data_IF_353447831208
#
_entry.id   IF_353447831208
#
_cell.length_a   1.000
_cell.length_b   1.000
_cell.length_c   1.000
_cell.angle_alpha   90.00
_cell.angle_beta   90.00
_cell.angle_gamma   90.00
#
_symmetry.space_group_name_H-M   'P 1'
#
loop_
_entity.id
_entity.type
_entity.pdbx_description
1 polymer ?
#
# COMPACT_ATOMS: atom_id res chain seq x y z
N UNK A 1 21.06 -16.68 36.84
CA UNK A 1 19.80 -16.47 35.68
C UNK A 1 18.77 -15.29 36.29
N UNK A 2 19.13 -13.80 35.90
CA UNK A 2 17.92 -12.54 36.68
C UNK A 2 17.16 -12.84 35.57
N UNK A 3 15.62 -12.95 35.74
CA UNK A 3 14.63 -12.62 34.71
C UNK A 3 14.51 -11.49 34.07
N UNK A 4 14.36 -11.10 32.70
CA UNK A 4 14.68 -9.51 32.30
C UNK A 4 13.23 -9.14 32.81
N UNK A 5 12.90 -8.54 33.31
CA UNK A 5 11.68 -7.57 34.20
C UNK A 5 11.11 -7.19 32.76
N UNK A 6 10.57 -7.34 31.95
CA UNK A 6 10.14 -6.52 30.70
C UNK A 6 8.69 -5.61 31.08
N UNK A 7 9.54 -4.43 31.40
CA UNK A 7 8.91 -3.09 32.22
C UNK A 7 7.78 -2.69 31.04
N UNK A 8 7.61 -3.18 29.83
CA UNK A 8 6.96 -2.43 28.68
C UNK A 8 5.42 -3.16 28.89
N UNK A 9 4.93 -4.04 30.01
CA UNK A 9 3.86 -4.72 29.58
C UNK A 9 2.53 -3.92 30.17
N UNK A 10 3.15 -2.46 30.90
CA UNK A 10 1.97 -1.61 31.24
C UNK A 10 2.08 0.37 30.83
N UNK A 11 2.33 0.07 29.61
CA UNK A 11 2.36 1.67 28.61
C UNK A 11 1.49 1.31 28.02
N UNK A 12 0.28 2.13 27.87
CA UNK A 12 -1.17 2.00 27.29
C UNK A 12 -1.54 3.70 27.08
N UNK A 13 -0.48 4.80 26.78
CA UNK A 13 -1.30 5.96 27.13
C UNK A 13 -2.52 5.83 25.90
N UNK A 14 -3.24 6.41 26.46
CA UNK A 14 -4.55 6.81 25.37
C UNK A 14 -4.57 7.98 25.35
N UNK A 15 -4.27 8.93 26.07
CA UNK A 15 -3.80 10.25 25.92
C UNK A 15 -2.49 10.65 26.80
N UNK A 16 -1.98 11.85 26.62
CA UNK A 16 -0.53 12.33 27.46
C UNK A 16 -0.95 12.31 28.64
N UNK A 17 -1.74 12.73 29.31
CA UNK A 17 -2.11 11.83 31.35
C UNK A 17 -1.35 10.84 30.97
N UNK A 18 -2.22 9.63 30.32
CA UNK A 18 -1.85 8.29 30.89
C UNK A 18 0.14 8.37 30.22
N UNK A 19 0.24 8.73 29.40
CA UNK A 19 1.56 8.63 29.04
C UNK A 19 2.67 8.77 30.17
N UNK A 20 1.96 10.59 31.12
CA UNK A 20 2.72 10.94 32.16
C UNK A 20 3.01 9.77 32.96
N UNK A 21 1.82 9.27 33.41
CA UNK A 21 1.67 8.17 34.71
C UNK A 21 2.63 7.32 34.49
N UNK A 22 2.12 7.07 33.17
CA UNK A 22 3.33 5.19 32.89
C UNK A 22 4.74 6.14 32.84
N UNK A 23 5.47 6.84 32.49
CA UNK A 23 6.85 7.44 32.61
C UNK A 23 7.17 7.53 33.66
N UNK A 24 6.01 8.70 34.73
CA UNK A 24 6.48 8.58 36.22
C UNK A 24 6.59 6.94 36.69
N UNK A 25 5.69 6.18 36.85
CA UNK A 25 5.94 4.73 37.27
C UNK A 25 7.06 4.32 37.13
N UNK A 26 7.60 4.74 35.70
CA UNK A 26 8.52 3.87 35.33
C UNK A 26 10.16 4.19 35.84
N UNK A 27 10.24 5.39 36.04
CA UNK A 27 10.84 6.08 36.80
C UNK A 27 11.38 6.32 38.29
N UNK A 28 9.86 5.59 39.16
CA UNK A 28 10.23 4.83 40.03
C UNK A 28 10.82 3.53 40.21
N UNK A 29 10.35 2.73 39.51
CA UNK A 29 10.51 1.52 39.56
C UNK A 29 12.18 0.87 38.75
N UNK A 30 12.46 1.81 38.19
CA UNK A 30 13.73 1.50 37.19
C UNK A 30 14.37 3.23 36.53
N UNK A 31 14.84 3.75 37.94
CA UNK A 31 15.82 5.12 38.08
C UNK A 31 16.42 5.11 36.46
N UNK A 32 17.84 4.09 36.80
CA UNK A 32 18.57 3.91 35.47
C UNK A 32 18.62 3.19 34.48
N UNK A 33 16.98 2.97 33.95
CA UNK A 33 17.09 2.15 32.65
C UNK A 33 17.25 3.01 31.60
N UNK A 34 18.04 2.51 30.65
CA UNK A 34 18.91 3.24 29.51
C UNK A 34 17.86 3.70 28.65
N UNK A 35 16.85 3.49 28.97
CA UNK A 35 15.98 3.96 27.48
C UNK A 35 14.96 5.17 28.09
N UNK A 36 15.00 5.98 29.50
CA UNK A 36 14.04 7.02 30.17
C UNK A 36 13.78 8.27 29.39
N UNK A 37 15.35 8.91 28.67
CA UNK A 37 15.15 9.71 27.71
C UNK A 37 14.40 9.90 26.36
N UNK A 38 14.26 8.69 25.97
CA UNK A 38 13.51 8.31 24.90
C UNK A 38 12.15 7.95 25.24
N UNK A 39 11.94 7.47 26.47
CA UNK A 39 10.49 7.56 26.88
C UNK A 39 9.77 9.19 26.90
N UNK A 40 11.01 9.55 27.53
CA UNK A 40 10.52 11.29 27.40
C UNK A 40 10.25 12.09 26.22
N UNK A 41 10.79 12.00 25.40
CA UNK A 41 10.56 11.98 24.19
C UNK A 41 9.19 11.80 23.91
N UNK A 42 8.58 10.62 23.84
CA UNK A 42 7.14 10.19 23.77
C UNK A 42 6.61 10.63 24.28
N UNK A 43 7.07 11.08 25.75
CA UNK A 43 5.73 11.63 26.60
C UNK A 43 5.14 13.12 26.23
N UNK A 44 6.69 13.64 25.80
CA UNK A 44 6.56 15.57 25.70
C UNK A 44 5.31 15.57 23.88
N UNK A 45 6.08 14.87 23.08
CA UNK A 45 5.41 14.28 21.91
C UNK A 45 3.85 13.93 21.91
N UNK A 46 3.36 13.33 23.16
CA UNK A 46 2.04 13.25 23.12
C UNK A 46 1.43 14.51 23.78
N UNK A 47 1.99 15.23 24.76
CA UNK A 47 1.47 16.21 25.47
C UNK A 47 1.53 17.39 23.73
N UNK A 48 2.56 17.70 23.16
CA UNK A 48 2.35 18.29 21.98
C UNK A 48 1.66 18.24 20.82
N UNK A 49 1.28 16.64 20.39
CA UNK A 49 -0.02 16.33 19.38
C UNK A 49 -1.19 16.62 20.70
N UNK A 50 -1.87 17.06 21.58
CA UNK A 50 -2.67 16.92 22.96
C UNK A 50 -3.15 18.63 22.56
N UNK A 51 -2.23 19.36 22.72
CA UNK A 51 -2.35 20.68 22.67
C UNK A 51 -1.89 21.29 21.25
N UNK A 52 -1.37 20.83 20.21
CA UNK A 52 -1.03 21.55 18.95
C UNK A 52 -2.15 21.84 18.10
N UNK A 53 -2.18 23.32 17.43
CA UNK A 53 -2.96 23.61 16.56
C UNK A 53 -3.08 22.80 15.36
N UNK A 54 -3.62 22.98 14.51
CA UNK A 54 -4.08 22.30 12.94
C UNK A 54 -2.28 22.52 12.06
N UNK A 55 -1.79 21.12 11.67
CA UNK A 55 -0.80 21.74 10.99
C UNK A 55 -1.17 22.51 9.73
N UNK A 56 -0.40 23.59 9.53
CA UNK A 56 -0.66 24.69 8.69
C UNK A 56 0.16 23.81 7.18
N UNK A 57 -0.48 24.07 6.28
CA UNK A 57 -0.20 23.27 4.96
C UNK A 57 1.24 23.37 4.91
N UNK A 58 2.04 24.45 5.16
CA UNK A 58 3.59 24.85 4.52
C UNK A 58 4.28 24.01 5.75
N UNK A 59 4.08 23.81 6.50
CA UNK A 59 4.23 22.41 7.71
C UNK A 59 4.00 21.55 7.70
N UNK A 60 3.55 20.99 6.63
CA UNK A 60 3.13 19.92 6.51
C UNK A 60 4.43 18.66 5.99
N UNK A 61 5.57 19.22 5.60
CA UNK A 61 6.37 18.43 5.10
C UNK A 61 7.65 18.20 6.18
N UNK A 62 7.38 19.48 7.28
CA UNK A 62 8.43 19.01 7.95
C UNK A 62 7.69 18.35 9.13
N UNK A 63 6.49 18.31 9.61
CA UNK A 63 5.36 17.52 10.28
C UNK A 63 5.68 15.62 9.66
N UNK A 64 5.64 15.79 8.63
CA UNK A 64 5.48 14.42 8.03
C UNK A 64 7.19 13.81 8.41
N UNK A 65 8.17 14.61 7.73
CA UNK A 65 9.58 14.14 8.37
C UNK A 65 9.81 13.99 9.59
N UNK A 66 9.33 14.53 10.56
CA UNK A 66 9.95 14.65 11.95
C UNK A 66 9.30 12.92 12.38
N UNK A 67 7.60 13.06 12.07
CA UNK A 67 6.81 12.11 12.53
C UNK A 67 7.44 10.98 11.80
N UNK A 68 8.07 10.81 10.63
CA UNK A 68 8.37 9.08 9.84
C UNK A 68 10.06 8.82 10.55
N UNK A 69 10.50 9.90 10.53
CA UNK A 69 12.17 9.51 10.98
C UNK A 69 12.83 9.18 12.86
N UNK A 70 11.80 10.29 12.82
CA UNK A 70 12.39 10.43 14.65
C UNK A 70 11.38 9.47 15.27
N UNK A 71 9.72 10.25 15.65
CA UNK A 71 9.20 9.87 16.44
C UNK A 71 8.45 8.31 16.34
N UNK A 72 8.00 7.96 15.06
CA UNK A 72 7.31 6.31 14.41
C UNK A 72 8.43 5.49 15.13
N UNK A 73 9.65 5.39 14.13
CA UNK A 73 10.93 4.30 14.93
C UNK A 73 10.75 4.25 16.38
N UNK A 74 10.88 5.67 16.79
CA UNK A 74 11.22 5.58 18.25
C UNK A 74 9.85 4.69 18.78
N UNK A 75 8.58 4.84 18.82
CA UNK A 75 7.42 4.43 19.15
C UNK A 75 7.26 2.96 19.33
N UNK A 76 7.86 2.78 17.39
CA UNK A 76 7.68 1.40 17.44
C UNK A 76 8.69 0.45 18.19
N UNK A 77 10.01 1.01 18.44
CA UNK A 77 10.90 0.39 19.36
C UNK A 77 10.61 0.29 21.01
N UNK A 78 10.10 1.25 21.06
CA UNK A 78 9.69 0.80 23.05
C UNK A 78 8.23 0.86 23.01
N UNK A 79 7.56 1.21 22.28
CA UNK A 79 6.12 0.89 22.91
C UNK A 79 5.60 -0.55 21.70
N UNK A 80 6.45 -1.06 20.44
CA UNK A 80 5.96 -2.38 19.97
C UNK A 80 4.45 -2.43 19.71
N UNK A 81 3.73 -3.06 19.85
CA UNK A 81 2.29 -3.77 19.62
C UNK A 81 1.50 -2.44 19.71
N UNK A 82 1.94 -1.18 20.55
CA UNK A 82 1.05 -0.17 21.12
C UNK A 82 1.59 1.18 20.09
N UNK A 83 2.79 0.48 19.46
CA UNK A 83 3.18 2.08 18.55
C UNK A 83 2.21 3.07 17.62
N UNK A 84 1.04 1.81 17.22
CA UNK A 84 0.16 2.35 16.40
C UNK A 84 -0.73 3.21 16.94
N UNK A 85 -1.38 2.54 18.20
CA UNK A 85 -2.40 3.58 18.84
C UNK A 85 -2.08 4.99 19.39
N UNK A 86 -0.90 4.97 19.56
CA UNK A 86 -0.37 5.99 20.46
C UNK A 86 0.41 7.14 18.88
N UNK A 87 0.70 6.35 17.68
CA UNK A 87 1.26 7.29 16.98
C UNK A 87 -0.14 7.98 16.05
N UNK A 88 -1.05 6.98 16.14
CA UNK A 88 -3.02 7.53 15.48
C UNK A 88 -2.92 8.77 15.51
N UNK A 89 -3.03 9.34 16.47
CA UNK A 89 -3.51 11.42 16.45
C UNK A 89 -2.78 11.90 15.66
N UNK A 90 -1.39 11.59 15.77
CA UNK A 90 -0.21 12.55 15.27
C UNK A 90 -0.78 12.04 13.42
N UNK A 91 -1.02 10.88 13.26
CA UNK A 91 -1.43 10.60 11.62
C UNK A 91 -2.83 11.43 11.16
N UNK A 92 -2.98 11.30 12.03
CA UNK A 92 -5.01 11.64 11.90
C UNK A 92 -4.88 12.98 11.54
N UNK A 93 -3.69 13.64 12.82
CA UNK A 93 -3.71 15.27 12.71
C UNK A 93 -3.39 15.79 11.29
N UNK A 94 -2.02 14.95 10.60
CA UNK A 94 -1.28 15.01 9.20
C UNK A 94 -2.14 14.98 7.62
N UNK A 95 -3.27 13.85 8.28
CA UNK A 95 -4.24 13.81 7.11
C UNK A 95 -4.89 14.74 7.14
N UNK A 96 -5.59 14.94 8.41
CA UNK A 96 -6.46 16.01 7.96
C UNK A 96 -6.06 17.17 7.20
N UNK A 97 -4.62 17.62 7.35
CA UNK A 97 -3.98 18.95 6.76
C UNK A 97 -3.69 18.96 5.39
N UNK A 98 -3.33 17.41 5.27
CA UNK A 98 -2.60 17.71 3.63
C UNK A 98 -3.48 17.30 2.59
N UNK A 99 -2.93 17.91 1.08
CA UNK A 99 -3.92 17.98 0.31
C UNK A 99 -4.92 15.99 -0.27
N UNK A 100 -6.17 16.51 -0.79
CA UNK A 100 -6.80 15.39 -1.33
C UNK A 100 -6.95 15.08 -2.30
N UNK A 101 -7.44 16.21 -2.80
CA UNK A 101 -7.43 16.38 -4.57
C UNK A 101 -5.89 16.70 -5.40
N UNK A 102 -5.44 17.57 -4.83
CA UNK A 102 -3.99 17.73 -5.46
C UNK A 102 -2.74 16.48 -5.23
N UNK A 103 -2.56 15.59 -5.54
CA UNK A 103 -1.47 15.22 -5.77
C UNK A 103 -0.26 15.12 -6.85
N UNK A 104 1.38 15.31 -5.71
CA UNK A 104 2.58 15.29 -6.22
C UNK A 104 3.04 14.62 -6.45
N UNK A 105 3.75 13.75 -7.85
CA UNK A 105 4.66 12.63 -8.05
C UNK A 105 6.12 12.91 -7.74
N UNK A 106 6.24 14.21 -7.47
CA UNK A 106 7.69 13.86 -6.96
C UNK A 106 8.07 13.75 -5.22
N UNK A 107 6.71 14.28 -4.80
CA UNK A 107 6.15 14.45 -3.20
C UNK A 107 5.44 13.32 -2.93
N UNK A 108 5.28 11.95 -3.32
CA UNK A 108 4.08 11.64 -3.20
C UNK A 108 3.84 11.15 -1.46
N UNK A 109 4.39 11.15 -1.00
CA UNK A 109 4.17 11.19 0.90
C UNK A 109 3.22 12.49 1.43
N UNK A 110 3.28 13.63 0.83
CA UNK A 110 2.39 14.72 1.24
C UNK A 110 1.41 14.79 0.58
N UNK A 111 0.48 13.27 0.82
CA UNK A 111 -0.99 13.34 0.43
C UNK A 111 -1.51 12.83 1.44
N UNK A 112 -2.55 12.77 1.52
CA UNK A 112 -3.73 12.64 2.74
C UNK A 112 -4.43 11.08 2.95
N UNK A 113 -3.63 10.50 1.70
CA UNK A 113 -3.60 8.74 1.38
C UNK A 113 -2.67 8.01 2.12
N UNK A 114 -1.20 8.75 2.01
CA UNK A 114 -0.55 8.54 3.03
C UNK A 114 -0.36 8.30 4.50
N UNK A 115 -0.91 9.41 5.13
CA UNK A 115 -1.11 9.61 6.33
C UNK A 115 -2.08 8.65 7.05
N UNK A 116 -2.90 8.36 6.23
CA UNK A 116 -4.25 7.62 6.26
C UNK A 116 -3.99 6.04 6.05
N UNK A 117 -2.94 5.78 5.47
CA UNK A 117 -2.23 4.42 5.32
C UNK A 117 -1.77 3.55 7.16
N UNK A 118 -1.11 5.05 7.41
CA UNK A 118 -0.61 4.58 8.93
C UNK A 118 -1.61 4.51 10.06
N UNK A 119 -3.02 4.72 9.58
CA UNK A 119 -4.40 4.93 10.62
C UNK A 119 -4.86 3.55 10.24
N UNK A 120 -6.02 2.61 10.45
CA UNK A 120 -6.67 1.73 10.40
C UNK A 120 -7.60 2.26 9.61
N UNK A 121 -7.52 2.94 8.37
CA UNK A 121 -8.79 4.04 7.71
C UNK A 121 -9.24 3.65 6.75
N UNK A 122 -9.15 2.38 5.96
CA UNK A 122 -8.86 1.96 4.71
C UNK A 122 -9.86 2.41 3.61
N UNK A 123 -11.03 2.94 4.21
CA UNK A 123 -12.04 3.93 3.66
C UNK A 123 -11.80 5.33 2.94
N UNK A 124 -10.71 6.10 4.27
CA UNK A 124 -10.57 7.02 3.95
C UNK A 124 -9.36 7.28 3.12
N UNK A 125 -8.69 6.32 2.78
CA UNK A 125 -7.16 5.59 2.07
C UNK A 125 -8.05 5.63 0.45
N UNK A 126 -9.29 4.88 0.14
CA UNK A 126 -10.05 4.92 -0.86
C UNK A 126 -10.54 6.05 -1.36
N UNK A 127 -11.03 6.81 -0.54
CA UNK A 127 -11.92 8.45 -0.92
C UNK A 127 -10.39 9.17 -1.12
N UNK A 128 -9.46 9.20 -0.41
CA UNK A 128 -8.78 10.19 -0.69
C UNK A 128 -7.56 9.69 -1.57
N UNK A 129 -7.43 8.55 -2.18
CA UNK A 129 -6.87 8.60 -3.59
C UNK A 129 -7.97 8.67 -5.10
N UNK A 130 -9.32 7.99 -4.76
CA UNK A 130 -10.03 8.64 -5.84
C UNK A 130 -10.70 9.68 -5.44
N UNK A 131 -10.00 10.95 -4.84
CA UNK A 131 -10.14 12.60 -5.29
C UNK A 131 -9.54 13.03 -6.03
N UNK A 132 -8.21 12.33 -6.10
CA UNK A 132 -7.26 12.65 -7.22
C UNK A 132 -7.55 12.21 -8.72
N UNK A 133 -8.29 12.94 -9.46
CA UNK A 133 -8.84 13.15 -11.36
C UNK A 133 -7.88 11.85 -11.67
N UNK A 134 -6.40 12.18 -11.81
CA UNK A 134 -5.67 10.96 -12.25
C UNK A 134 -5.05 9.85 -11.60
N UNK A 135 -5.50 9.69 -10.56
CA UNK A 135 -4.71 8.98 -9.45
C UNK A 135 -4.18 7.34 -10.56
N UNK A 136 -4.91 6.82 -11.22
CA UNK A 136 -4.21 5.74 -12.16
C UNK A 136 -3.86 5.90 -12.95
N UNK A 137 -2.99 7.11 -13.12
CA UNK A 137 -2.09 7.20 -13.62
C UNK A 137 -0.49 7.39 -12.65
N UNK A 138 -0.62 7.10 -11.29
CA UNK A 138 0.30 7.35 -10.44
C UNK A 138 0.71 6.30 -9.63
N UNK A 139 1.95 5.34 -9.84
CA UNK A 139 2.04 4.32 -9.10
C UNK A 139 1.89 4.31 -7.71
N UNK A 140 2.44 5.37 -7.21
CA UNK A 140 2.41 5.37 -5.09
C UNK A 140 0.62 5.87 -5.02
N UNK A 141 -0.17 5.83 -5.92
CA UNK A 141 -1.46 6.16 -5.41
C UNK A 141 -1.89 4.63 -5.64
N UNK A 142 -1.80 4.16 -6.85
CA UNK A 142 -2.61 2.51 -7.47
C UNK A 142 -1.67 1.62 -6.20
N UNK A 143 -0.87 2.12 -5.54
CA UNK A 143 -0.01 1.14 -4.36
C UNK A 143 -1.03 1.06 -2.96
N UNK A 144 -1.08 2.21 -2.82
CA UNK A 144 -2.09 2.69 -1.50
C UNK A 144 -3.89 2.20 -1.70
N UNK A 145 -3.93 2.21 -3.27
CA UNK A 145 -5.57 1.53 -3.32
C UNK A 145 -5.40 0.13 -3.22
N UNK A 146 -4.55 -0.48 -3.76
CA UNK A 146 -4.27 -1.64 -3.66
C UNK A 146 -4.28 -2.46 -2.84
N UNK A 147 -3.45 -2.11 -1.44
CA UNK A 147 -3.61 -2.39 -0.11
C UNK A 147 -4.78 -2.13 0.96
N UNK A 148 -5.06 -0.98 0.99
CA UNK A 148 -6.72 -0.90 1.15
C UNK A 148 -7.67 -2.08 0.55
N UNK A 149 -8.03 -1.99 -0.70
CA UNK A 149 -8.91 -3.14 -0.72
C UNK A 149 -8.46 -4.11 -0.64
N UNK A 150 -6.80 -4.93 -0.32
CA UNK A 150 -6.40 -6.22 0.41
C UNK A 150 -6.85 -5.63 2.06
N UNK A 151 -6.96 -4.94 2.86
CA UNK A 151 -7.23 -4.96 4.09
C UNK A 151 -8.92 -4.73 3.68
N UNK A 152 -10.12 -4.18 3.07
CA UNK A 152 -10.93 -4.52 3.25
C UNK A 152 -11.85 -5.40 2.66
N UNK A 153 -10.81 -6.40 2.38
CA UNK A 153 -11.19 -8.07 1.46
C UNK A 153 -11.98 -8.03 0.67
N UNK A 154 -11.00 -6.92 -0.67
CA UNK A 154 -11.65 -6.94 -1.75
C UNK A 154 -10.33 -7.47 -2.77
N UNK A 155 -9.67 -8.80 -2.91
CA UNK A 155 -8.74 -9.84 -3.78
C UNK A 155 -8.68 -8.91 -5.20
N UNK A 156 -9.94 -9.19 -5.67
CA UNK A 156 -9.42 -8.64 -6.96
C UNK A 156 -9.25 -7.25 -7.90
N UNK A 157 -10.17 -6.16 -6.69
CA UNK A 157 -10.05 -4.92 -6.70
C UNK A 157 -8.28 -4.22 -6.62
N UNK A 158 -8.35 -5.58 -5.29
CA UNK A 158 -6.17 -5.62 -4.98
C UNK A 158 -5.05 -5.74 -5.88
N UNK A 159 -5.94 -6.62 -6.54
CA UNK A 159 -4.83 -7.76 -7.53
C UNK A 159 -4.86 -6.89 -8.90
N UNK A 160 -6.00 -6.13 -9.58
CA UNK A 160 -5.83 -5.22 -10.82
C UNK A 160 -5.48 -4.09 -9.94
N UNK A 161 -5.61 -3.19 -9.04
CA UNK A 161 -4.84 -2.29 -9.26
C UNK A 161 -3.38 -2.25 -8.51
N UNK A 162 -3.01 -3.39 -8.07
CA UNK A 162 -1.57 -4.13 -8.42
C UNK A 162 -0.58 -4.01 -10.13
N UNK A 163 -1.93 -4.84 -10.45
CA UNK A 163 -1.36 -4.99 -12.08
C UNK A 163 -1.56 -3.83 -12.59
N UNK A 164 -2.45 -2.75 -12.61
CA UNK A 164 -1.97 -1.56 -12.85
C UNK A 164 -1.03 -0.76 -12.53
N UNK A 165 -0.45 -0.83 -11.22
CA UNK A 165 0.34 -0.23 -10.67
C UNK A 165 1.73 -0.26 -11.04
N UNK A 166 1.93 -1.66 -11.88
CA UNK A 166 3.22 -2.63 -12.81
C UNK A 166 2.83 -1.73 -13.86
N UNK A 167 1.81 -2.06 -14.63
CA UNK A 167 2.06 -1.31 -16.07
C UNK A 167 2.24 -0.01 -16.30
N UNK A 168 1.95 1.25 -14.78
CA UNK A 168 2.84 2.43 -14.36
C UNK A 168 4.22 2.67 -13.87
N UNK A 169 4.92 1.49 -13.43
CA UNK A 169 6.18 1.42 -13.37
C UNK A 169 7.00 0.42 -14.04
N UNK A 170 7.08 0.43 -15.41
CA UNK A 170 7.80 -0.28 -16.34
C UNK A 170 9.17 -0.64 -16.04
N UNK A 171 10.01 0.44 -15.12
CA UNK A 171 11.39 0.73 -15.13
C UNK A 171 11.22 -0.39 -13.40
N UNK A 172 10.67 -0.71 -12.85
CA UNK A 172 10.69 -1.69 -11.55
C UNK A 172 10.13 -3.21 -12.29
N UNK A 173 10.74 -4.07 -11.22
CA UNK A 173 10.39 -5.62 -11.68
C UNK A 173 8.97 -6.21 -11.00
N UNK A 174 8.45 -6.65 -11.92
CA UNK A 174 6.89 -7.14 -11.01
C UNK A 174 7.28 -7.53 -9.16
N UNK A 175 8.49 -8.24 -9.13
CA UNK A 175 8.69 -9.07 -8.23
C UNK A 175 9.16 -7.96 -6.86
N UNK A 176 10.04 -7.04 -7.48
CA UNK A 176 10.32 -5.53 -6.21
C UNK A 176 9.00 -4.90 -5.88
N UNK A 177 8.18 -4.70 -7.29
CA UNK A 177 6.89 -3.70 -7.02
C UNK A 177 6.05 -4.22 -6.02
N UNK A 178 5.54 -6.13 -6.38
CA UNK A 178 4.35 -6.59 -5.13
C UNK A 178 4.85 -6.97 -4.05
N UNK A 179 6.58 -6.97 -3.36
CA UNK A 179 6.41 -7.03 -1.91
C UNK A 179 5.89 -7.16 -1.32
N UNK A 180 4.95 -5.83 -1.33
CA UNK A 180 4.04 -5.98 -0.06
C UNK A 180 2.50 -6.25 -0.48
N UNK A 181 2.26 -6.52 -1.46
CA UNK A 181 1.12 -7.53 -2.01
C UNK A 181 0.86 -8.51 -0.98
N UNK A 182 -0.33 -9.60 -1.61
CA UNK A 182 -0.49 -10.54 -0.82
C UNK A 182 0.10 -11.60 -1.40
N UNK A 183 1.00 -12.63 0.03
CA UNK A 183 1.96 -13.75 -0.57
C UNK A 183 1.50 -14.43 -2.11
N UNK A 184 0.25 -14.89 -2.45
CA UNK A 184 0.03 -15.12 -3.72
C UNK A 184 0.01 -14.32 -5.06
N UNK A 185 0.03 -13.27 -5.13
CA UNK A 185 0.34 -11.95 -5.90
C UNK A 185 1.60 -12.06 -6.32
N UNK A 186 2.37 -11.65 -4.86
CA UNK A 186 3.82 -11.84 -4.82
C UNK A 186 5.01 -13.05 -5.64
N UNK A 187 4.09 -14.27 -5.15
CA UNK A 187 4.40 -15.71 -5.88
C UNK A 187 4.37 -15.76 -7.35
N UNK A 188 2.95 -15.04 -7.73
CA UNK A 188 2.77 -15.25 -9.23
C UNK A 188 4.26 -13.82 -9.81
N UNK A 189 4.33 -12.69 -9.55
CA UNK A 189 5.53 -12.01 -10.34
C UNK A 189 6.50 -12.65 -10.10
N UNK A 190 7.29 -13.30 -8.88
CA UNK A 190 8.45 -14.09 -9.32
C UNK A 190 8.04 -15.35 -9.98
N UNK A 191 7.13 -15.96 -10.49
CA UNK A 191 7.14 -16.97 -11.11
C UNK A 191 6.73 -16.33 -12.65
N UNK A 192 6.38 -15.08 -12.69
CA UNK A 192 6.44 -13.83 -14.56
C UNK A 192 7.88 -13.83 -14.58
N UNK A 193 8.67 -13.75 -13.50
CA UNK A 193 10.35 -13.45 -13.67
C UNK A 193 11.82 -14.44 -13.86
N UNK A 194 11.18 -15.99 -13.77
CA UNK A 194 11.51 -16.91 -14.21
C UNK A 194 10.78 -17.59 -15.14
N UNK A 195 9.96 -16.76 -16.34
CA UNK A 195 9.58 -17.09 -17.34
C UNK A 195 11.00 -18.07 -18.13
N UNK A 196 10.87 -19.23 -18.87
CA UNK A 196 12.25 -19.74 -20.08
C UNK A 196 12.16 -18.76 -21.25
N UNK A 197 10.88 -18.18 -21.70
CA UNK A 197 10.71 -16.90 -22.46
C UNK A 197 10.80 -15.99 -21.74
N UNK A 198 11.50 -14.45 -21.71
CA UNK A 198 11.51 -13.55 -20.74
C UNK A 198 10.26 -12.44 -21.63
N UNK A 199 9.14 -12.20 -20.43
CA UNK A 199 8.85 -10.66 -20.99
C UNK A 199 8.89 -9.59 -20.41
N UNK A 200 8.55 -8.63 -20.81
CA UNK A 200 8.62 -7.01 -20.53
C UNK A 200 7.51 -6.99 -19.05
N UNK A 201 8.69 -6.43 -18.34
CA UNK A 201 7.63 -5.98 -16.79
C UNK A 201 6.10 -5.37 -17.33
N UNK A 202 6.01 -4.31 -18.26
CA UNK A 202 4.81 -4.41 -18.74
C UNK A 202 3.57 -5.44 -18.72
N UNK A 203 4.43 -6.03 -19.57
CA UNK A 203 3.24 -7.74 -19.62
C UNK A 203 2.77 -8.43 -18.69
N UNK A 204 3.41 -8.57 -17.18
CA UNK A 204 2.95 -8.91 -16.10
C UNK A 204 1.49 -8.53 -15.89
N UNK A 205 0.82 -7.66 -16.17
CA UNK A 205 -1.16 -7.45 -16.19
C UNK A 205 -1.58 -8.17 -17.16
N UNK A 206 -1.41 -9.04 -18.13
CA UNK A 206 -1.87 -9.21 -19.24
C UNK A 206 -1.34 -11.20 -19.08
N UNK A 207 0.25 -11.41 -18.56
CA UNK A 207 0.21 -12.78 -18.09
C UNK A 207 -0.44 -13.30 -17.07
N UNK A 208 -0.77 -12.11 -16.20
CA UNK A 208 -1.22 -12.38 -14.62
C UNK A 208 -2.97 -12.85 -14.79
N UNK A 209 -3.49 -12.17 -16.04
CA UNK A 209 -4.78 -12.20 -16.59
C UNK A 209 -5.00 -13.66 -16.98
N UNK A 210 -3.71 -14.11 -18.18
CA UNK A 210 -4.24 -15.24 -18.38
C UNK A 210 -3.89 -16.79 -17.05
N UNK A 211 -2.91 -16.54 -16.11
CA UNK A 211 -3.23 -17.02 -14.93
C UNK A 211 -4.05 -17.06 -14.35
N UNK A 212 -4.89 -15.90 -14.03
CA UNK A 212 -6.00 -15.70 -13.11
C UNK A 212 -7.61 -15.36 -14.06
N UNK A 213 -7.90 -16.19 -14.95
CA UNK A 213 -8.72 -15.98 -15.54
C UNK A 213 -9.96 -15.12 -15.20
N UNK A 214 -10.39 -15.62 -14.31
CA UNK A 214 -11.69 -14.92 -13.10
C UNK A 214 -11.97 -13.91 -12.74
N UNK A 215 -10.67 -13.05 -13.26
CA UNK A 215 -10.23 -11.65 -13.13
C UNK A 215 -10.84 -10.88 -14.00
N UNK A 216 -11.40 -11.85 -14.94
CA UNK A 216 -12.08 -10.96 -16.50
C UNK A 216 -13.80 -10.42 -16.01
N UNK A 217 -13.95 -11.03 -15.13
CA UNK A 217 -15.36 -10.84 -14.76
C UNK A 217 -15.29 -9.61 -13.45
N UNK A 218 -14.15 -8.81 -13.38
CA UNK A 218 -14.26 -8.03 -12.36
C UNK A 218 -13.42 -6.25 -13.32
N UNK A 219 -13.40 -6.70 -14.56
CA UNK A 219 -13.14 -5.23 -15.37
C UNK A 219 -13.97 -4.79 -15.76
N UNK A 220 -15.39 -5.05 -15.98
CA UNK A 220 -16.45 -3.98 -16.48
C UNK A 220 -17.00 -3.50 -15.13
N UNK A 221 -16.55 -3.72 -13.76
CA UNK A 221 -16.89 -2.69 -12.69
C UNK A 221 -16.76 -1.21 -13.01
N UNK A 222 -17.57 -0.07 -12.20
CA UNK A 222 -17.41 1.33 -12.39
C UNK A 222 -16.35 1.55 -11.78
N UNK A 223 -15.72 1.13 -9.94
CA UNK A 223 -14.39 1.30 -9.55
C UNK A 223 -13.84 0.61 -9.69
N UNK A 224 -13.38 -0.23 -10.81
CA UNK A 224 -12.28 -1.07 -11.83
C UNK A 224 -11.19 -0.76 -11.85
N UNK A 225 -10.11 -0.91 -10.46
CA UNK A 225 -8.88 -0.29 -11.16
C UNK A 225 -8.12 -0.99 -11.93
N UNK A 226 -8.56 -1.32 -13.42
CA UNK A 226 -7.95 -2.54 -14.65
C UNK A 226 -7.09 -1.72 -14.75
N UNK A 227 -5.49 -2.20 -15.38
CA UNK A 227 -5.20 -1.84 -16.51
C UNK A 227 -5.12 -1.66 -17.85
N UNK A 228 -5.09 -0.63 -18.34
CA UNK A 228 -5.68 -0.32 -20.16
C UNK A 228 -5.06 -0.11 -21.08
N UNK A 229 -3.52 -1.02 -20.57
CA UNK A 229 -2.45 -1.14 -22.03
C UNK A 229 -3.25 -2.22 -22.60
N UNK A 230 -2.69 -1.44 -23.84
CA UNK A 230 -3.05 -2.65 -25.37
C UNK A 230 -2.81 -4.01 -25.51
N UNK A 231 -1.90 -4.72 -24.68
CA UNK A 231 -1.58 -5.62 -24.58
C UNK A 231 -2.47 -6.17 -23.27
N UNK A 232 -2.94 -5.93 -22.27
CA UNK A 232 -4.05 -6.32 -21.10
C UNK A 232 -5.43 -6.36 -21.85
N UNK A 233 -5.49 -5.22 -22.52
CA UNK A 233 -6.91 -5.24 -23.41
C UNK A 233 -7.48 -6.48 -24.36
N UNK A 234 -6.37 -6.58 -25.10
CA UNK A 234 -6.35 -7.89 -26.30
C UNK A 234 -6.27 -9.20 -25.82
N UNK A 235 -5.46 -9.44 -24.43
CA UNK A 235 -5.81 -10.90 -23.35
C UNK A 235 -7.17 -10.48 -23.29
N UNK A 236 -7.44 -9.81 -22.24
CA UNK A 236 -8.83 -9.75 -21.62
C UNK A 236 -9.88 -9.70 -23.11
N UNK A 237 -9.97 -9.86 -24.07
CA UNK A 237 -10.80 -9.71 -25.04
C UNK A 237 -10.87 -10.86 -25.58
N UNK A 238 -9.69 -11.90 -25.41
CA UNK A 238 -9.46 -13.10 -25.85
C UNK A 238 -9.99 -14.18 -25.15
N UNK A 239 -9.77 -13.53 -23.57
CA UNK A 239 -9.72 -14.63 -22.27
C UNK A 239 -11.90 -14.79 -22.31
N UNK A 240 -12.18 -13.34 -22.91
CA UNK A 240 -13.94 -12.71 -22.87
C UNK A 240 -14.16 -13.92 -23.85
N UNK A 241 -13.68 -13.84 -24.87
CA UNK A 241 -14.29 -14.49 -26.22
C UNK A 241 -14.06 -15.86 -25.63
N UNK A 242 -12.98 -16.16 -24.76
CA UNK A 242 -12.75 -17.71 -24.99
C UNK A 242 -13.93 -18.23 -23.82
N UNK A 243 -14.33 -17.84 -22.91
CA UNK A 243 -15.96 -17.94 -22.06
C UNK A 243 -16.82 -17.50 -22.38
N UNK A 244 -16.85 -17.07 -23.36
CA UNK A 244 -18.35 -17.28 -24.26
C UNK A 244 -18.72 -18.65 -25.33
N UNK A 245 -17.44 -19.08 -25.22
CA UNK A 245 -17.29 -19.91 -26.47
C UNK A 245 -17.48 -19.88 -28.04
N UNK A 246 -16.65 -18.12 -28.24
CA UNK A 246 -16.95 -17.43 -29.54
C UNK A 246 -15.83 -17.79 -30.52
N UNK A 247 -15.84 -17.53 -31.47
CA UNK A 247 -14.48 -17.44 -32.19
C UNK A 247 -13.29 -16.53 -32.09
N UNK A 248 -12.37 -17.27 -31.38
CA UNK A 248 -11.32 -16.50 -31.12
C UNK A 248 -10.34 -15.92 -32.64
N UNK A 249 -10.43 -16.13 -33.02
CA UNK A 249 -9.32 -15.36 -34.11
C UNK A 249 -8.65 -14.26 -34.55
N UNK A 250 -9.83 -13.43 -34.40
CA UNK A 250 -9.24 -11.96 -34.80
C UNK A 250 -9.08 -11.45 -33.09
N UNK A 251 -9.39 -12.08 -31.85
CA UNK A 251 -8.36 -11.77 -30.70
C UNK A 251 -7.06 -12.18 -30.51
N UNK A 252 -7.04 -13.49 -31.44
CA UNK A 252 -5.54 -14.12 -31.11
C UNK A 252 -4.86 -13.40 -32.43
N UNK A 253 -5.49 -13.21 -33.71
CA UNK A 253 -4.65 -12.15 -34.38
C UNK A 253 -3.97 -10.84 -33.50
N UNK A 254 -4.94 -10.50 -33.26
CA UNK A 254 -4.73 -8.71 -32.57
C UNK A 254 -3.41 -8.93 -31.32
N UNK A 255 -3.45 -10.03 -30.31
CA UNK A 255 -2.45 -10.08 -29.28
C UNK A 255 -1.30 -10.89 -30.19
N UNK A 256 -0.94 -11.75 -31.18
CA UNK A 256 -0.24 -11.89 -32.47
C UNK A 256 0.29 -10.62 -32.39
N UNK A 257 0.02 -10.02 -33.28
CA UNK A 257 0.16 -8.32 -33.60
C UNK A 257 1.39 -7.92 -32.39
N UNK A 258 0.58 -7.71 -31.35
CA UNK A 258 0.96 -6.75 -30.15
C UNK A 258 2.17 -7.66 -29.36
N UNK A 259 1.92 -8.78 -28.97
CA UNK A 259 3.22 -9.64 -28.03
C UNK A 259 2.77 -11.11 -28.32
N UNK A 260 3.91 -11.79 -29.59
CA UNK A 260 3.38 -13.08 -29.82
C UNK A 260 4.19 -14.06 -28.78
N UNK A 261 4.82 -13.34 -27.72
CA UNK A 261 4.87 -14.68 -26.57
C UNK A 261 4.45 -14.73 -25.95
N UNK A 262 3.17 -13.60 -25.75
CA UNK A 262 1.62 -13.92 -24.56
C UNK A 262 0.93 -14.96 -25.09
N UNK A 263 0.71 -14.81 -26.77
CA UNK A 263 -0.20 -15.66 -27.89
C UNK A 263 0.58 -17.30 -27.42
N UNK A 264 1.56 -17.37 -27.60
CA UNK A 264 2.57 -18.62 -27.64
C UNK A 264 2.07 -18.96 -26.12
N UNK A 265 1.94 -18.08 -24.82
CA UNK A 265 1.91 -18.64 -23.56
C UNK A 265 0.56 -18.92 -22.97
N UNK A 266 -0.61 -18.14 -23.94
CA UNK A 266 -1.96 -18.68 -24.04
C UNK A 266 -2.04 -20.06 -24.60
N UNK A 267 -1.60 -19.97 -25.78
CA UNK A 267 -1.73 -21.53 -26.77
C UNK A 267 -1.51 -22.78 -26.12
N UNK A 268 -0.03 -22.71 -25.10
CA UNK A 268 0.39 -24.31 -24.39
C UNK A 268 -0.41 -24.41 -23.01
N UNK A 269 -0.63 -23.40 -22.65
CA UNK A 269 -1.25 -23.66 -21.33
C UNK A 269 -2.55 -23.29 -20.80
N UNK A 270 -3.26 -23.08 -22.56
CA UNK A 270 -4.64 -22.54 -22.38
C UNK A 270 -5.11 -21.62 -20.86
N UNK A 271 -6.43 -21.02 -20.93
CA UNK A 271 -6.48 -20.52 -19.77
C UNK A 271 -6.92 -21.02 -18.90
N UNK A 272 -6.44 -21.20 -17.69
CA UNK A 272 -6.15 -21.75 -16.09
C UNK A 272 -7.30 -22.08 -15.80
#
# INVERSE_FOLDING_TARGET
MRRKTTCTAHWRPRNAADADASFERLCRIAPNHAGLGEYEILVLYARHIEQAAPVAPEACAEELAALREEIAPLAHTRLRAQARDYLAPAWRRLAAALPRADFDPNDPDLHASYAETQIPDWDAVIASVQAVADHAQHPALLARLAQAFQHRQRPEAATLAWARCSERAPEMSPADLLRAASPRLYRRALMFEELDEPLEPTDFPAWLLLREPGLVHHLDRADSPAPVGAVFTAMAELLRTHLRGADEVEARQRLQALRPPLLRAYLQHGPG
#
